data_IF_251771326688
#
_entry.id   IF_251771326688
#
_cell.length_a   1.000
_cell.length_b   1.000
_cell.length_c   1.000
_cell.angle_alpha   90.00
_cell.angle_beta   90.00
_cell.angle_gamma   90.00
#
_symmetry.space_group_name_H-M   'P 1'
#
loop_
_entity.id
_entity.type
_entity.pdbx_description
1 polymer ?
#
# COMPACT_ATOMS: atom_id res chain seq x y z
N UNK A 1 -34.76 -20.37 30.46
CA UNK A 1 -34.27 -18.82 29.85
C UNK A 1 -32.61 -18.66 30.38
N UNK A 2 -32.66 -19.22 31.82
CA UNK A 2 -31.02 -18.73 32.30
C UNK A 2 -29.76 -19.19 31.16
N UNK A 3 -30.03 -20.37 30.49
CA UNK A 3 -29.12 -20.98 29.31
C UNK A 3 -28.94 -20.09 28.27
N UNK A 4 -30.10 -19.23 27.54
CA UNK A 4 -29.87 -18.76 26.43
C UNK A 4 -29.48 -17.32 27.05
N UNK A 5 -29.57 -16.61 27.95
CA UNK A 5 -28.54 -15.35 28.18
C UNK A 5 -27.22 -16.01 28.50
N UNK A 6 -26.52 -17.00 28.66
CA UNK A 6 -25.56 -17.83 29.10
C UNK A 6 -24.62 -17.51 27.41
N UNK A 7 -25.19 -18.46 26.78
CA UNK A 7 -25.14 -18.16 25.19
C UNK A 7 -24.30 -16.89 24.25
N UNK A 8 -25.91 -16.10 24.58
CA UNK A 8 -25.27 -14.68 24.04
C UNK A 8 -24.63 -13.99 24.79
N UNK A 9 -24.04 -14.14 25.83
CA UNK A 9 -22.87 -13.69 26.48
C UNK A 9 -21.90 -13.82 25.72
N UNK A 10 -21.95 -15.20 26.01
CA UNK A 10 -20.73 -16.01 25.49
C UNK A 10 -20.33 -15.71 23.91
N UNK A 11 -21.16 -15.32 23.39
CA UNK A 11 -21.27 -15.02 21.73
C UNK A 11 -20.64 -13.84 21.37
N UNK A 12 -21.29 -12.85 22.34
CA UNK A 12 -20.57 -11.14 22.36
C UNK A 12 -18.96 -11.32 22.76
N UNK A 13 -19.04 -11.86 23.59
CA UNK A 13 -17.35 -12.18 24.00
C UNK A 13 -16.59 -12.59 22.74
N UNK A 14 -16.94 -13.38 22.08
CA UNK A 14 -16.42 -14.00 20.70
C UNK A 14 -16.00 -13.27 19.86
N UNK A 15 -17.39 -12.13 19.83
CA UNK A 15 -17.23 -11.51 18.39
C UNK A 15 -16.34 -10.42 18.91
N UNK A 16 -16.25 -9.44 19.91
CA UNK A 16 -15.40 -8.72 20.45
C UNK A 16 -13.68 -8.98 20.52
N UNK A 17 -13.40 -10.00 21.20
CA UNK A 17 -12.41 -11.31 20.62
C UNK A 17 -11.93 -11.07 18.85
N UNK A 18 -12.74 -11.51 18.14
CA UNK A 18 -12.48 -11.15 17.23
C UNK A 18 -12.31 -10.61 16.09
N UNK A 19 -13.05 -9.03 16.36
CA UNK A 19 -13.04 -7.80 16.33
C UNK A 19 -11.66 -6.89 16.62
N UNK A 20 -10.92 -7.37 17.84
CA UNK A 20 -9.41 -7.33 18.57
C UNK A 20 -8.45 -7.24 17.55
N UNK A 21 -8.62 -9.02 17.04
CA UNK A 21 -7.57 -9.77 16.24
C UNK A 21 -7.33 -9.51 14.90
N UNK A 22 -8.37 -8.75 14.42
CA UNK A 22 -8.73 -8.39 13.32
C UNK A 22 -8.28 -6.71 12.75
N UNK A 23 -8.50 -6.22 14.01
CA UNK A 23 -7.44 -4.90 14.52
C UNK A 23 -5.98 -5.16 14.16
N UNK A 24 -5.60 -5.90 15.26
CA UNK A 24 -4.53 -6.01 15.30
C UNK A 24 -3.77 -6.61 13.90
N UNK A 25 -4.42 -7.23 13.72
CA UNK A 25 -3.97 -7.61 12.07
C UNK A 25 -3.58 -6.65 10.81
N UNK A 26 -4.58 -5.99 11.34
CA UNK A 26 -4.97 -4.55 10.25
C UNK A 26 -3.54 -3.33 10.92
N UNK A 27 -3.74 -3.04 11.88
CA UNK A 27 -2.36 -2.38 12.22
C UNK A 27 -1.11 -3.01 11.96
N UNK A 28 -0.41 -4.68 12.02
CA UNK A 28 0.59 -4.93 12.50
C UNK A 28 1.09 -5.44 10.25
N UNK A 29 -0.14 -5.13 9.83
CA UNK A 29 -0.12 -5.25 8.42
C UNK A 29 0.27 -3.71 7.62
N UNK A 30 0.47 -2.57 8.52
CA UNK A 30 0.28 -1.03 7.79
C UNK A 30 1.92 -1.42 7.08
N UNK A 31 2.68 -1.81 7.58
CA UNK A 31 4.44 -2.19 7.09
C UNK A 31 4.82 -3.30 5.88
N UNK A 32 3.74 -3.64 5.32
CA UNK A 32 4.17 -5.38 4.69
C UNK A 32 2.63 -5.14 3.70
N UNK A 33 1.65 -4.58 3.88
CA UNK A 33 1.22 -4.31 2.63
C UNK A 33 1.84 -3.53 1.78
N UNK A 34 2.58 -4.08 0.03
CA UNK A 34 3.05 -3.02 -0.76
C UNK A 34 1.75 -1.30 -0.52
N UNK A 35 2.28 -0.41 -0.43
CA UNK A 35 1.75 1.26 -1.00
C UNK A 35 2.45 0.98 -2.34
N UNK A 36 3.25 0.49 -2.64
CA UNK A 36 3.90 0.25 -3.90
C UNK A 36 3.65 -1.24 -4.53
N UNK A 37 3.61 -1.12 -5.60
CA UNK A 37 3.78 -2.33 -6.61
C UNK A 37 5.15 -1.57 -7.54
N UNK A 38 6.40 -1.77 -6.88
CA UNK A 38 7.51 -1.48 -7.57
C UNK A 38 7.79 -2.78 -8.38
N UNK A 39 7.15 -2.67 -9.69
CA UNK A 39 7.08 -3.41 -10.91
C UNK A 39 8.81 -3.78 -11.24
N UNK A 40 9.20 -4.49 -11.03
CA UNK A 40 10.46 -4.99 -11.36
C UNK A 40 10.72 -5.41 -12.67
N UNK A 41 10.81 -4.61 -13.50
CA UNK A 41 11.47 -3.89 -14.78
C UNK A 41 13.02 -4.18 -15.14
N UNK A 42 12.88 -5.83 -16.07
CA UNK A 42 14.75 -5.71 -15.95
C UNK A 42 15.10 -4.40 -16.88
N UNK A 43 15.50 -3.08 -16.53
CA UNK A 43 15.62 -2.48 -17.32
C UNK A 43 17.29 -2.31 -16.45
N UNK A 44 18.29 -2.57 -17.27
CA UNK A 44 19.67 -2.14 -16.44
C UNK A 44 20.51 -1.41 -15.99
N UNK A 45 19.66 -1.27 -14.42
CA UNK A 45 20.35 -0.37 -13.37
C UNK A 45 19.94 1.77 -13.13
N UNK A 46 19.43 2.07 -14.32
CA UNK A 46 19.24 3.49 -13.65
C UNK A 46 17.93 3.59 -13.73
N UNK A 47 16.58 3.39 -13.61
CA UNK A 47 14.92 3.40 -14.15
C UNK A 47 14.71 2.93 -12.64
N UNK A 48 13.45 3.23 -12.42
CA UNK A 48 12.79 2.54 -11.19
C UNK A 48 11.47 3.10 -11.64
N UNK A 49 10.36 1.72 -12.00
CA UNK A 49 9.28 2.32 -12.07
C UNK A 49 8.04 2.26 -10.89
N UNK A 50 7.62 3.28 -10.24
CA UNK A 50 6.73 3.08 -8.98
C UNK A 50 5.42 3.42 -9.53
N UNK A 51 4.06 2.32 -9.10
CA UNK A 51 3.06 2.87 -9.11
C UNK A 51 2.29 2.56 -7.95
N UNK A 52 1.49 4.03 -7.65
CA UNK A 52 0.71 4.47 -6.43
C UNK A 52 -0.91 5.13 -7.03
N UNK A 53 -1.44 4.78 -6.26
CA UNK A 53 -3.07 5.53 -6.45
C UNK A 53 -3.44 5.89 -7.96
N UNK A 54 -3.09 5.42 -9.04
CA UNK A 54 -3.67 5.67 -10.31
C UNK A 54 -2.42 7.01 -10.68
N UNK A 55 -1.18 6.99 -10.39
CA UNK A 55 -0.31 7.79 -10.64
C UNK A 55 1.23 6.57 -10.92
N UNK A 56 1.89 7.01 -12.15
CA UNK A 56 3.28 6.11 -12.64
C UNK A 56 4.26 7.35 -11.93
N UNK A 57 5.47 6.37 -11.54
CA UNK A 57 6.24 7.48 -10.99
C UNK A 57 7.59 7.27 -12.00
N UNK A 58 8.64 7.96 -12.14
CA UNK A 58 9.39 7.08 -13.14
C UNK A 58 10.94 7.59 -12.09
N UNK A 59 11.63 7.07 -11.47
CA UNK A 59 13.03 7.22 -11.12
C UNK A 59 14.12 7.07 -11.72
N UNK A 60 15.24 8.09 -12.12
CA UNK A 60 16.40 7.98 -12.52
C UNK A 60 17.60 7.86 -11.42
N UNK A 61 17.96 6.60 -10.69
CA UNK A 61 18.60 6.27 -10.07
C UNK A 61 20.33 6.85 -10.11
N UNK A 62 20.63 7.45 -11.59
CA UNK A 62 21.76 8.17 -11.76
C UNK A 62 21.78 9.73 -11.25
N UNK A 63 20.72 10.20 -11.48
CA UNK A 63 20.47 11.69 -11.30
C UNK A 63 19.87 12.42 -10.08
N UNK A 64 19.19 11.36 -9.37
CA UNK A 64 17.72 11.25 -8.73
C UNK A 64 16.62 12.05 -9.25
N UNK A 65 16.83 12.24 -10.51
CA UNK A 65 15.26 12.86 -11.44
C UNK A 65 14.02 12.18 -11.10
N UNK A 66 12.74 12.37 -10.77
CA UNK A 66 11.55 12.27 -10.73
C UNK A 66 10.60 12.30 -11.40
N UNK A 67 9.78 11.94 -12.33
CA UNK A 67 8.95 12.16 -12.98
C UNK A 67 8.00 11.30 -12.64
N UNK A 68 6.70 11.86 -13.06
CA UNK A 68 5.37 11.37 -13.08
C UNK A 68 4.21 11.41 -13.87
N UNK A 69 3.13 10.74 -14.39
CA UNK A 69 2.34 10.73 -14.78
C UNK A 69 0.74 10.14 -14.49
N UNK A 70 -0.31 10.50 -14.73
CA UNK A 70 -1.38 9.54 -14.66
C UNK A 70 -1.04 8.20 -15.40
N UNK A 71 -1.90 7.18 -14.66
CA UNK A 71 -2.19 5.83 -15.25
C UNK A 71 -2.56 5.39 -16.23
N UNK A 72 -2.94 6.55 -17.15
CA UNK A 72 -3.83 6.65 -18.49
C UNK A 72 -3.18 6.96 -20.01
N UNK A 73 -3.33 6.31 -21.25
CA UNK A 73 -2.72 6.37 -22.19
C UNK A 73 -1.93 7.84 -23.35
N UNK A 74 -3.07 8.79 -22.57
CA UNK A 74 -3.15 10.27 -23.08
C UNK A 74 -1.88 10.69 -21.99
N UNK A 75 -1.58 11.01 -20.60
CA UNK A 75 -0.71 11.57 -19.70
C UNK A 75 0.11 11.46 -20.27
N UNK A 76 0.72 13.14 -20.50
CA UNK A 76 2.33 13.44 -20.21
C UNK A 76 3.37 13.12 -19.44
N UNK A 77 4.52 13.01 -19.19
CA UNK A 77 5.62 12.85 -18.21
C UNK A 77 5.58 14.31 -17.79
N UNK A 78 5.38 14.03 -16.38
CA UNK A 78 5.42 15.88 -16.01
C UNK A 78 6.97 15.74 -15.13
N UNK A 79 7.70 16.74 -14.78
CA UNK A 79 8.61 16.47 -13.69
C UNK A 79 8.26 17.15 -12.50
N UNK A 80 9.05 16.17 -11.43
CA UNK A 80 8.16 16.46 -9.83
C UNK A 80 9.19 16.79 -8.98
N UNK A 81 10.26 16.46 -9.29
CA UNK A 81 11.34 16.52 -8.28
C UNK A 81 13.05 15.99 -9.24
N UNK A 82 14.17 16.66 -8.09
CA UNK A 82 15.30 16.49 -8.42
C UNK A 82 15.71 16.62 -7.22
N UNK A 83 16.01 14.98 -6.61
CA UNK A 83 17.26 15.22 -5.81
C UNK A 83 18.45 15.14 -5.99
N UNK A 84 19.71 16.60 -5.78
CA UNK A 84 20.92 16.55 -6.01
C UNK A 84 21.59 16.29 -5.00
N UNK A 85 22.10 15.12 -5.32
CA UNK A 85 22.92 14.24 -3.56
C UNK A 85 24.12 15.45 -3.63
#
# INVERSE_FOLDING_TARGET
MKGLSANIIALGVVVLYSTWSISNAIISSSSSFPHHISVDQNTEGSYELIVNDGWLYLYDKSNGQIWKKQDNLTAEWERVKHYSQ
#
